data_IF_822724987133
#
_entry.id   IF_822724987133
#
_cell.length_a   1.000
_cell.length_b   1.000
_cell.length_c   1.000
_cell.angle_alpha   90.00
_cell.angle_beta   90.00
_cell.angle_gamma   90.00
#
_symmetry.space_group_name_H-M   'P 1'
#
loop_
_entity.id
_entity.type
_entity.pdbx_description
1 polymer ?
#
# COMPACT_ATOMS: atom_id res chain seq x y z
N UNK A 1 12.16 -22.45 12.56
CA UNK A 1 11.84 -22.20 11.09
C UNK A 1 12.64 -22.00 10.20
N UNK A 2 13.86 -22.77 9.47
CA UNK A 2 14.88 -22.70 8.95
C UNK A 2 15.32 -21.93 8.04
N UNK A 3 16.84 -21.18 8.37
CA UNK A 3 16.88 -20.15 7.19
C UNK A 3 16.69 -20.11 6.36
N UNK A 4 16.39 -21.28 5.39
CA UNK A 4 16.00 -21.43 3.60
C UNK A 4 14.87 -21.18 3.80
N UNK A 5 13.88 -20.98 4.46
CA UNK A 5 12.72 -20.84 4.40
C UNK A 5 12.30 -19.73 4.43
N UNK A 6 12.88 -19.41 4.97
CA UNK A 6 12.98 -17.60 5.63
C UNK A 6 13.31 -17.18 4.71
N UNK A 7 14.19 -17.56 3.43
CA UNK A 7 15.12 -17.06 2.69
C UNK A 7 13.97 -17.15 1.97
N UNK A 8 13.56 -17.98 0.96
CA UNK A 8 12.49 -18.46 0.19
C UNK A 8 11.19 -17.71 0.28
N UNK A 9 10.83 -17.23 1.61
CA UNK A 9 9.85 -16.41 1.67
C UNK A 9 9.70 -15.22 1.72
N UNK A 10 11.11 -14.55 2.22
CA UNK A 10 11.80 -12.65 1.28
C UNK A 10 11.53 -12.82 0.14
N UNK A 11 11.88 -13.82 -0.46
CA UNK A 11 12.01 -13.78 -1.91
C UNK A 11 10.63 -13.60 -2.99
N UNK A 12 9.73 -13.55 -2.26
CA UNK A 12 8.03 -13.44 -2.34
C UNK A 12 8.15 -11.81 -2.53
N UNK A 13 8.25 -11.19 -1.40
CA UNK A 13 7.87 -9.45 -1.62
C UNK A 13 9.15 -8.98 -2.89
N UNK A 14 9.86 -9.64 -2.53
CA UNK A 14 10.91 -9.27 -3.29
C UNK A 14 10.57 -9.21 -5.48
N UNK A 15 10.08 -10.55 -5.66
CA UNK A 15 9.59 -10.42 -6.69
C UNK A 15 8.45 -9.82 -6.87
N UNK A 16 7.51 -9.62 -6.23
CA UNK A 16 6.24 -9.14 -6.66
C UNK A 16 6.86 -7.63 -6.25
N UNK A 17 7.83 -7.00 -5.35
CA UNK A 17 7.95 -5.63 -5.73
C UNK A 17 9.04 -5.32 -6.88
N UNK A 18 9.56 -6.35 -7.59
CA UNK A 18 10.11 -5.86 -9.10
C UNK A 18 9.17 -6.03 -10.48
N UNK A 19 7.87 -6.80 -10.07
CA UNK A 19 6.51 -6.31 -10.62
C UNK A 19 6.07 -5.04 -10.46
N UNK A 20 6.64 -3.97 -9.78
CA UNK A 20 5.31 -2.72 -9.61
C UNK A 20 6.26 -1.86 -10.25
N UNK A 21 7.42 -1.84 -11.00
CA UNK A 21 7.45 -0.79 -11.91
C UNK A 21 6.51 -1.24 -13.68
N UNK A 22 6.83 -2.66 -13.63
CA UNK A 22 6.01 -3.25 -14.89
C UNK A 22 4.43 -3.07 -14.50
N UNK A 23 3.93 -3.39 -13.34
CA UNK A 23 2.82 -2.87 -13.23
C UNK A 23 2.05 -1.36 -13.75
N UNK A 24 3.07 -0.36 -13.31
CA UNK A 24 3.31 0.81 -13.63
C UNK A 24 3.20 1.02 -15.59
N UNK A 25 4.07 0.24 -15.90
CA UNK A 25 4.29 0.78 -17.00
C UNK A 25 2.75 -0.05 -17.84
N UNK A 26 1.92 -1.29 -17.76
CA UNK A 26 1.01 -2.11 -18.06
C UNK A 26 -0.09 -0.84 -18.03
N UNK A 27 0.21 -0.48 -17.22
CA UNK A 27 -1.21 1.10 -16.57
C UNK A 27 -1.31 2.16 -17.64
N UNK A 28 0.04 2.80 -17.39
CA UNK A 28 0.30 3.82 -18.44
C UNK A 28 0.01 3.27 -19.97
N UNK A 29 0.44 1.84 -20.16
CA UNK A 29 0.27 1.02 -21.61
C UNK A 29 -1.64 1.35 -21.98
N UNK A 30 -2.02 0.71 -20.48
CA UNK A 30 -3.68 1.14 -20.63
C UNK A 30 -4.30 2.16 -20.91
N UNK A 31 -3.78 3.12 -20.23
CA UNK A 31 -4.27 4.33 -20.41
C UNK A 31 -4.14 5.06 -21.66
N UNK A 32 -3.41 4.93 -22.07
CA UNK A 32 -3.09 5.12 -23.58
C UNK A 32 -3.93 4.44 -24.70
N UNK A 33 -3.95 3.30 -24.36
CA UNK A 33 -4.85 2.53 -25.41
C UNK A 33 -6.99 3.00 -25.21
N UNK A 34 -6.63 3.63 -23.96
CA UNK A 34 -8.26 4.01 -23.78
C UNK A 34 -8.07 5.92 -23.83
N UNK A 35 -7.23 5.87 -24.53
CA UNK A 35 -7.23 7.41 -24.21
C UNK A 35 -7.51 7.88 -23.21
N UNK A 36 -6.92 8.00 -22.13
CA UNK A 36 -7.96 8.61 -20.98
C UNK A 36 -6.88 8.79 -19.68
N UNK A 37 -7.28 9.48 -18.65
CA UNK A 37 -6.48 9.65 -17.52
C UNK A 37 -6.00 8.01 -16.82
N UNK A 38 -5.14 8.25 -15.78
CA UNK A 38 -4.28 6.94 -15.17
C UNK A 38 -5.46 6.29 -14.16
N UNK A 39 -5.99 6.95 -14.02
CA UNK A 39 -7.58 6.77 -12.55
C UNK A 39 -8.03 5.23 -13.38
N UNK A 40 -8.56 5.43 -14.62
CA UNK A 40 -9.23 4.44 -15.51
C UNK A 40 -8.57 2.89 -15.25
N UNK A 41 -6.66 2.59 -15.91
CA UNK A 41 -6.16 2.03 -15.51
C UNK A 41 -6.30 1.69 -14.37
N UNK A 42 -5.88 2.62 -13.20
CA UNK A 42 -5.99 2.22 -11.89
C UNK A 42 -7.00 1.63 -11.21
N UNK A 43 -8.59 2.31 -11.49
CA UNK A 43 -9.78 1.32 -11.31
C UNK A 43 -9.90 0.02 -11.91
N UNK A 44 -9.16 -0.42 -12.97
CA UNK A 44 -9.11 -1.79 -13.36
C UNK A 44 -7.99 -2.54 -12.89
N UNK A 45 -6.88 -1.50 -12.02
CA UNK A 45 -5.98 -2.54 -10.73
C UNK A 45 -6.73 -2.87 -9.25
N UNK A 46 -7.51 -1.80 -9.15
CA UNK A 46 -8.53 -2.30 -7.93
C UNK A 46 -9.80 -2.83 -7.61
N UNK A 47 -10.54 -2.67 -8.98
CA UNK A 47 -12.18 -3.50 -9.02
C UNK A 47 -11.88 -4.54 -9.32
N UNK A 48 -10.88 -5.45 -9.78
CA UNK A 48 -11.14 -7.19 -9.94
C UNK A 48 -10.40 -7.60 -8.56
N UNK A 49 -9.34 -6.66 -7.54
CA UNK A 49 -9.70 -7.39 -6.35
C UNK A 49 -10.82 -7.60 -5.47
N UNK A 50 -11.74 -6.62 -5.57
CA UNK A 50 -12.97 -6.66 -5.12
C UNK A 50 -13.53 -7.70 -5.14
N UNK A 51 -13.45 -8.22 -6.59
CA UNK A 51 -14.12 -9.49 -7.34
C UNK A 51 -13.29 -10.66 -6.75
N UNK A 52 -11.97 -10.89 -6.95
CA UNK A 52 -11.27 -12.18 -6.94
C UNK A 52 -11.45 -12.01 -5.41
N UNK A 53 -11.38 -11.20 -4.26
CA UNK A 53 -11.72 -11.54 -2.62
C UNK A 53 -12.94 -11.98 -1.97
N UNK A 54 -14.00 -11.93 -2.95
CA UNK A 54 -15.66 -11.54 -2.49
C UNK A 54 -15.53 -12.97 -2.05
N UNK A 55 -15.41 -14.20 -2.70
CA UNK A 55 -15.74 -15.83 -1.97
C UNK A 55 -14.89 -15.92 -0.70
N UNK A 56 -14.01 -15.11 -0.73
CA UNK A 56 -12.40 -15.48 0.13
C UNK A 56 -13.58 -14.65 1.71
N UNK A 57 -14.08 -13.99 1.28
CA UNK A 57 -14.52 -13.23 2.78
C UNK A 57 -15.26 -13.31 3.31
N UNK A 58 -16.20 -14.23 3.05
CA UNK A 58 -17.83 -14.96 3.87
C UNK A 58 -16.88 -15.79 5.21
N UNK A 59 -15.44 -16.69 4.35
CA UNK A 59 -15.22 -18.05 5.79
C UNK A 59 -14.60 -16.72 7.08
N UNK A 60 -15.17 -17.23 8.36
CA UNK A 60 -15.03 -16.58 9.33
C UNK A 60 -16.12 -15.99 9.89
N UNK A 61 -16.09 -15.47 11.27
CA UNK A 61 -17.28 -15.06 12.16
C UNK A 61 -18.57 -14.39 11.22
N UNK A 62 -19.50 -14.39 11.47
CA UNK A 62 -20.56 -13.42 10.66
C UNK A 62 -20.11 -12.05 10.45
N UNK A 63 -21.02 -11.29 9.30
CA UNK A 63 -20.10 -9.40 9.37
C UNK A 63 -20.70 -8.48 10.40
N UNK A 64 -22.30 -9.32 11.05
CA UNK A 64 -22.69 -8.57 11.95
C UNK A 64 -21.33 -8.09 13.09
N UNK A 65 -21.09 -9.39 13.34
CA UNK A 65 -19.86 -9.30 14.60
C UNK A 65 -18.96 -8.41 14.38
N UNK A 66 -18.46 -8.70 12.95
CA UNK A 66 -16.96 -8.01 12.48
C UNK A 66 -17.70 -6.47 12.51
N UNK A 67 -18.31 -5.77 12.58
CA UNK A 67 -19.17 -4.57 12.12
C UNK A 67 -19.50 -4.13 13.46
N UNK A 68 -20.01 -4.95 14.49
CA UNK A 68 -20.02 -4.28 15.85
C UNK A 68 -18.57 -4.14 16.44
N UNK A 69 -17.82 -5.42 16.51
CA UNK A 69 -16.60 -4.84 16.43
C UNK A 69 -16.00 -3.96 16.12
N UNK A 70 -15.78 -3.60 14.76
CA UNK A 70 -15.37 -2.13 14.63
C UNK A 70 -16.02 -1.21 14.69
N UNK A 71 -17.12 -1.16 15.16
CA UNK A 71 -17.87 -0.47 15.33
C UNK A 71 -17.23 0.22 16.89
N UNK A 72 -17.22 -0.86 17.54
CA UNK A 72 -16.82 -0.08 19.25
C UNK A 72 -15.51 -0.01 19.17
N UNK A 73 -14.91 -0.60 18.47
CA UNK A 73 -13.60 0.12 18.64
C UNK A 73 -13.39 1.65 17.64
N UNK A 74 -13.96 1.89 16.58
CA UNK A 74 -14.03 3.28 16.17
C UNK A 74 -14.46 4.29 17.41
N UNK A 75 -15.66 3.83 18.27
CA UNK A 75 -15.57 4.48 19.18
C UNK A 75 -14.90 5.01 20.19
N UNK A 76 -13.68 3.67 20.39
CA UNK A 76 -12.94 3.46 21.16
C UNK A 76 -11.49 4.58 21.12
N UNK A 77 -11.56 4.67 20.11
CA UNK A 77 -9.69 5.36 19.31
C UNK A 77 -10.18 6.14 17.67
N UNK A 78 -10.23 7.10 17.61
CA UNK A 78 -9.78 8.16 16.37
C UNK A 78 -9.01 7.50 15.46
N UNK A 79 -7.84 6.75 15.71
CA UNK A 79 -7.03 6.34 14.86
C UNK A 79 -7.59 5.18 13.72
N UNK A 80 -8.41 4.43 15.04
CA UNK A 80 -9.26 3.59 13.86
C UNK A 80 -10.05 3.82 12.63
N UNK A 81 -10.86 5.28 12.62
CA UNK A 81 -11.12 6.18 11.87
C UNK A 81 -10.47 5.52 10.60
N UNK A 82 -8.83 6.23 10.49
CA UNK A 82 -7.93 6.47 9.71
C UNK A 82 -7.67 5.54 8.78
N UNK A 83 -7.97 4.18 9.46
CA UNK A 83 -7.92 2.93 8.95
C UNK A 83 -9.16 2.45 8.00
N UNK A 84 -9.84 3.38 7.80
CA UNK A 84 -10.86 3.32 6.92
C UNK A 84 -10.49 3.44 5.24
N UNK A 85 -9.83 4.73 5.58
CA UNK A 85 -9.14 5.47 4.00
C UNK A 85 -7.84 4.59 3.65
N UNK A 86 -7.54 3.80 4.18
CA UNK A 86 -6.45 2.72 3.82
C UNK A 86 -6.45 2.36 2.33
N UNK A 87 -7.76 2.20 1.81
CA UNK A 87 -7.42 1.64 -0.14
C UNK A 87 -7.48 3.32 -0.27
N UNK A 88 -8.16 4.45 -0.22
CA UNK A 88 -7.23 5.38 -0.61
C UNK A 88 -5.88 6.15 -0.72
N UNK A 89 -5.70 5.79 0.26
CA UNK A 89 -4.16 6.26 0.71
C UNK A 89 -3.48 4.97 -0.28
N UNK A 90 -3.79 4.15 -0.10
CA UNK A 90 -2.83 3.08 -0.68
C UNK A 90 -2.92 3.09 -2.74
N UNK A 91 -4.47 3.47 -3.01
CA UNK A 91 -4.25 3.64 -4.65
C UNK A 91 -3.82 5.11 -4.92
N UNK A 92 -4.23 6.29 -3.97
CA UNK A 92 -3.39 7.08 -4.14
C UNK A 92 -1.80 6.52 -4.45
N UNK A 93 -0.87 6.14 -3.74
CA UNK A 93 0.24 6.02 -3.48
C UNK A 93 0.92 5.04 -5.18
N UNK A 94 -0.28 4.42 -5.59
CA UNK A 94 0.06 3.66 -6.34
C UNK A 94 -0.28 4.73 -8.13
N UNK A 95 -1.17 5.00 -7.95
CA UNK A 95 -1.99 6.13 -9.04
C UNK A 95 -0.80 7.26 -9.13
N UNK A 96 0.29 7.72 -8.33
CA UNK A 96 1.20 8.59 -8.01
C UNK A 96 2.59 8.44 -8.57
N UNK A 97 2.53 7.45 -8.38
CA UNK A 97 3.87 6.52 -8.83
C UNK A 97 3.34 5.98 -10.41
N UNK A 98 2.72 5.56 -11.14
CA UNK A 98 2.07 5.54 -12.29
C UNK A 98 2.48 6.41 -12.87
N UNK A 99 1.59 8.07 -12.73
CA UNK A 99 1.87 8.93 -13.49
C UNK A 99 3.02 9.38 -13.34
N UNK A 100 3.93 9.84 -12.24
CA UNK A 100 5.45 10.32 -12.31
C UNK A 100 6.41 9.41 -12.89
N UNK A 101 6.29 8.23 -13.08
CA UNK A 101 6.74 7.20 -14.19
C UNK A 101 6.54 7.57 -15.54
N UNK A 102 5.37 7.89 -15.80
CA UNK A 102 5.18 8.32 -17.22
C UNK A 102 5.93 10.02 -17.33
N UNK A 103 6.00 10.53 -16.59
CA UNK A 103 6.34 11.92 -16.54
C UNK A 103 8.16 11.89 -16.69
N UNK A 104 9.00 11.75 -15.62
CA UNK A 104 10.31 11.68 -15.62
C UNK A 104 11.09 10.03 -15.36
N UNK A 105 9.95 8.97 -16.09
CA UNK A 105 10.90 7.90 -16.11
C UNK A 105 10.46 7.08 -14.48
N UNK A 106 10.94 5.58 -15.08
CA UNK A 106 10.68 4.61 -14.26
C UNK A 106 11.96 4.89 -13.09
N UNK A 107 13.23 4.80 -13.40
CA UNK A 107 14.37 4.97 -12.78
C UNK A 107 14.28 5.92 -11.47
N UNK A 108 13.65 7.18 -12.40
CA UNK A 108 13.59 8.11 -11.22
C UNK A 108 12.61 8.17 -9.90
N UNK A 109 11.80 7.67 -10.97
CA UNK A 109 10.30 7.23 -9.86
C UNK A 109 10.90 6.41 -8.64
N UNK A 110 11.23 5.37 -8.86
CA UNK A 110 11.71 3.95 -8.06
C UNK A 110 12.83 4.38 -6.90
N UNK A 111 13.65 4.96 -7.49
CA UNK A 111 15.02 5.37 -6.54
C UNK A 111 14.32 5.90 -5.67
N UNK A 112 13.74 7.30 -6.01
CA UNK A 112 13.04 8.44 -5.04
C UNK A 112 12.19 7.66 -4.19
N UNK A 113 11.31 7.18 -4.82
CA UNK A 113 10.31 6.36 -3.68
C UNK A 113 11.25 4.76 -2.45
N UNK A 114 11.75 4.22 -3.19
CA UNK A 114 13.01 3.74 -2.39
C UNK A 114 13.51 4.25 -1.46
N UNK A 115 13.93 5.56 -1.90
CA UNK A 115 15.01 6.27 -0.98
C UNK A 115 14.13 6.86 0.66
N UNK A 116 12.51 7.41 -0.10
CA UNK A 116 11.27 7.83 0.57
C UNK A 116 11.04 7.02 1.69
N UNK A 117 10.85 5.28 1.24
CA UNK A 117 10.57 4.52 2.22
C UNK A 117 11.15 3.92 2.92
N UNK A 118 12.66 3.88 2.75
CA UNK A 118 13.26 3.35 3.74
C UNK A 118 13.93 4.56 4.49
N UNK A 119 13.95 5.95 4.52
CA UNK A 119 14.01 7.08 5.38
C UNK A 119 12.95 6.90 5.85
N UNK A 120 11.66 7.20 5.63
CA UNK A 120 10.33 7.16 6.41
C UNK A 120 10.38 5.75 7.28
N UNK A 121 10.47 4.49 6.54
CA UNK A 121 10.52 3.60 7.42
C UNK A 121 11.16 3.53 9.00
N UNK A 122 12.62 4.16 8.44
CA UNK A 122 13.39 4.57 10.07
C UNK A 122 12.68 4.93 10.61
N UNK A 123 12.33 6.37 10.12
CA UNK A 123 11.70 7.36 10.82
C UNK A 123 10.96 6.88 11.88
N UNK A 124 9.70 6.09 11.27
CA UNK A 124 8.66 5.64 11.92
C UNK A 124 9.17 4.41 13.07
N UNK A 125 9.70 3.51 12.90
CA UNK A 125 10.40 2.76 13.45
C UNK A 125 11.76 3.55 14.95
N UNK A 126 12.11 4.16 14.72
CA UNK A 126 12.86 5.16 15.43
C UNK A 126 12.17 6.37 16.66
N UNK A 127 11.13 6.32 15.92
CA UNK A 127 9.61 7.44 16.60
C UNK A 127 9.11 6.82 17.15
N UNK A 128 8.56 5.53 16.86
CA UNK A 128 7.39 4.83 17.10
C UNK A 128 6.24 5.23 16.46
N UNK A 129 6.09 6.23 15.17
CA UNK A 129 5.20 6.41 14.96
C UNK A 129 3.84 5.41 13.74
N UNK A 130 2.93 6.06 13.85
CA UNK A 130 1.85 4.53 13.00
C UNK A 130 1.93 3.58 13.46
N UNK A 131 1.70 3.62 15.53
CA UNK A 131 1.71 2.52 16.05
C UNK A 131 2.73 1.39 15.86
N UNK A 132 3.90 2.04 15.23
CA UNK A 132 5.39 0.86 15.26
C UNK A 132 5.83 0.77 16.61
N UNK A 133 6.18 -0.48 17.07
CA UNK A 133 6.88 -0.44 18.60
C UNK A 133 8.41 0.27 18.56
N UNK A 134 9.09 1.40 19.06
CA UNK A 134 9.81 2.17 18.79
C UNK A 134 11.70 1.29 19.23
N UNK A 135 12.19 1.75 17.88
CA UNK A 135 13.06 0.56 18.27
C UNK A 135 14.72 1.34 17.91
N UNK A 136 15.33 1.26 18.61
CA UNK A 136 17.24 1.98 18.26
C UNK A 136 17.51 1.44 17.08
N UNK A 137 18.29 2.07 15.73
CA UNK A 137 18.68 2.14 14.76
C UNK A 137 19.67 1.98 15.27
N UNK A 138 20.37 0.66 14.20
CA UNK A 138 21.79 0.40 14.74
C UNK A 138 22.76 1.76 14.08
N UNK A 139 23.81 1.91 13.64
CA UNK A 139 25.08 2.67 13.14
C UNK A 139 24.64 1.84 11.51
N UNK A 140 24.77 0.46 11.94
CA UNK A 140 24.57 0.14 9.65
C UNK A 140 23.28 0.17 9.59
N UNK A 141 21.94 0.89 9.80
CA UNK A 141 20.77 1.03 9.54
C UNK A 141 21.07 2.76 9.03
N UNK A 142 21.97 3.32 9.98
CA UNK A 142 22.51 4.93 9.06
C UNK A 142 23.08 4.40 7.89
N UNK A 143 24.63 4.12 8.03
CA UNK A 143 25.35 3.69 7.01
C UNK A 143 24.26 3.56 5.65
N UNK A 144 23.39 2.40 5.88
CA UNK A 144 22.46 1.94 5.11
C UNK A 144 21.75 2.83 3.90
N UNK A 145 21.14 3.64 5.15
CA UNK A 145 20.36 5.09 4.97
C UNK A 145 21.31 5.97 3.47
N UNK A 146 22.92 6.60 4.47
CA UNK A 146 23.06 7.33 3.82
C UNK A 146 24.04 7.27 2.25
N UNK A 147 23.98 5.94 2.09
CA UNK A 147 24.44 4.61 0.81
C UNK A 147 23.01 4.70 0.23
N UNK A 148 21.89 4.57 0.02
CA UNK A 148 20.69 4.89 -0.50
C UNK A 148 20.28 6.06 -0.86
N UNK A 149 20.53 7.08 0.22
CA UNK A 149 20.50 8.58 -0.18
C UNK A 149 21.42 9.38 -1.54
N UNK A 150 22.71 8.87 -1.17
CA UNK A 150 23.89 9.31 -1.81
C UNK A 150 23.57 9.12 -3.15
N UNK A 151 23.38 7.76 -3.21
CA UNK A 151 23.32 6.60 -4.57
C UNK A 151 22.35 7.21 -5.47
N UNK A 152 20.81 7.91 -4.69
CA UNK A 152 19.70 8.52 -5.22
C UNK A 152 20.18 9.12 -5.78
N UNK A 153 20.67 10.35 -5.35
CA UNK A 153 21.46 11.89 -5.72
C UNK A 153 21.84 11.90 -6.75
N UNK A 154 22.97 10.63 -6.43
CA UNK A 154 23.76 10.37 -7.81
C UNK A 154 23.67 10.19 -9.25
N UNK A 155 22.53 9.10 -9.21
CA UNK A 155 21.74 8.79 -9.46
C UNK A 155 21.16 9.99 -10.41
N UNK A 156 20.53 10.82 -10.12
CA UNK A 156 19.40 11.77 -9.97
C UNK A 156 20.51 12.77 -10.96
N UNK A 157 21.38 13.18 -10.35
CA UNK A 157 22.09 14.23 -10.66
C UNK A 157 22.86 14.07 -12.17
N UNK A 158 22.96 12.71 -12.24
CA UNK A 158 23.80 12.32 -13.51
C UNK A 158 22.70 12.24 -14.79
N UNK A 159 21.70 11.92 -14.78
CA UNK A 159 20.21 11.89 -15.70
C UNK A 159 19.99 13.18 -15.70
N UNK A 160 20.08 14.36 -15.06
CA UNK A 160 19.87 15.74 -15.50
C UNK A 160 18.21 16.23 -15.39
N UNK A 161 17.80 17.52 -15.63
CA UNK A 161 16.39 17.97 -15.06
C UNK A 161 16.02 17.92 -16.68
N UNK A 162 17.10 17.53 -17.83
CA UNK A 162 16.91 17.66 -19.36
C UNK A 162 16.67 16.52 -20.23
N UNK A 163 16.46 15.24 -19.27
CA UNK A 163 15.95 13.67 -20.05
C UNK A 163 14.26 14.52 -20.62
N UNK A 164 14.25 14.22 -21.85
CA UNK A 164 12.90 14.66 -22.28
C UNK A 164 11.97 13.19 -21.20
N UNK A 165 10.88 13.15 -20.92
CA UNK A 165 10.08 12.48 -20.66
C UNK A 165 9.79 11.35 -21.73
N UNK A 166 9.31 9.67 -21.43
CA UNK A 166 9.05 8.65 -22.35
C UNK A 166 7.78 9.40 -23.45
N UNK A 167 7.72 10.86 -23.50
CA UNK A 167 7.07 11.47 -24.32
C UNK A 167 7.41 12.37 -25.11
N UNK A 168 8.47 12.59 -24.87
CA UNK A 168 9.89 13.83 -25.50
C UNK A 168 9.43 15.38 -24.93
N UNK A 169 8.29 14.91 -23.92
CA UNK A 169 7.90 15.96 -23.01
C UNK A 169 9.40 17.00 -22.63
N UNK A 170 9.60 17.75 -22.65
CA UNK A 170 11.29 18.84 -21.79
C UNK A 170 10.04 19.32 -20.75
N UNK A 171 10.54 19.13 -19.35
CA UNK A 171 9.38 19.27 -18.43
C UNK A 171 10.26 20.87 -17.86
N UNK A 172 10.21 21.72 -17.44
CA UNK A 172 10.63 22.64 -16.84
C UNK A 172 10.87 22.52 -15.60
N UNK A 173 12.11 22.83 -15.04
CA UNK A 173 12.85 22.31 -13.49
C UNK A 173 12.07 22.23 -12.17
N UNK A 174 11.16 23.33 -12.08
CA UNK A 174 10.35 23.50 -11.62
C UNK A 174 8.86 22.17 -11.36
N UNK A 175 8.95 21.60 -12.92
CA UNK A 175 7.81 20.51 -12.79
C UNK A 175 8.25 19.21 -12.58
N UNK A 176 9.36 19.42 -12.96
CA UNK A 176 10.71 17.83 -12.83
C UNK A 176 10.61 17.73 -11.11
N UNK A 177 10.81 18.96 -10.54
CA UNK A 177 11.07 18.68 -9.05
C UNK A 177 9.65 18.95 -8.06
N UNK A 178 8.84 19.54 -8.64
CA UNK A 178 7.32 19.03 -8.06
C UNK A 178 6.94 17.14 -8.70
N UNK A 179 7.33 16.97 -9.81
CA UNK A 179 7.12 15.23 -10.04
C UNK A 179 8.47 14.96 -8.91
N UNK A 180 8.85 14.52 -8.75
CA UNK A 180 10.05 14.38 -7.85
C UNK A 180 9.41 14.41 -6.42
N UNK A 181 8.87 15.17 -5.85
CA UNK A 181 8.18 15.55 -4.29
C UNK A 181 6.96 14.54 -4.93
N UNK A 182 5.83 14.46 -5.52
CA UNK A 182 5.06 13.71 -5.88
C UNK A 182 5.17 12.50 -5.61
N UNK A 183 6.25 12.17 -6.65
CA UNK A 183 7.04 10.90 -6.50
C UNK A 183 6.84 10.50 -4.63
N UNK A 184 7.75 11.46 -3.95
CA UNK A 184 8.12 10.98 -2.88
C UNK A 184 6.57 10.99 -1.69
N UNK A 185 5.41 11.78 -2.44
CA UNK A 185 4.26 11.76 -1.38
C UNK A 185 3.66 10.50 -1.89
N UNK A 186 3.72 10.00 -2.88
CA UNK A 186 3.02 8.86 -3.63
C UNK A 186 3.91 7.53 -2.43
N UNK A 187 5.17 8.05 -2.36
CA UNK A 187 5.87 6.31 -1.17
C UNK A 187 5.71 6.46 0.06
N UNK A 188 5.02 7.80 0.51
CA UNK A 188 4.70 8.09 1.92
C UNK A 188 3.66 7.30 2.13
N UNK A 189 2.27 7.71 0.98
CA UNK A 189 1.31 6.88 0.64
C UNK A 189 1.66 5.75 0.94
N UNK A 190 2.22 5.14 0.25
CA UNK A 190 2.50 3.09 0.06
C UNK A 190 2.97 3.00 1.25
N UNK A 191 3.96 3.72 2.15
CA UNK A 191 4.05 2.75 2.82
C UNK A 191 3.55 3.09 4.33
N UNK A 192 2.37 4.13 4.52
CA UNK A 192 1.09 4.35 5.60
C UNK A 192 0.31 3.49 5.21
N UNK A 193 -0.35 3.05 4.16
CA UNK A 193 -0.96 2.69 4.16
C UNK A 193 -1.00 0.61 4.59
N UNK A 194 0.42 0.36 4.65
CA UNK A 194 1.23 -0.93 5.04
C UNK A 194 0.27 -0.75 6.96
N UNK A 195 0.41 0.12 7.76
CA UNK A 195 -0.10 0.48 8.98
C UNK A 195 -1.49 0.36 9.04
N UNK A 196 -2.04 0.97 8.57
CA UNK A 196 -3.45 1.04 8.14
C UNK A 196 -4.01 -0.17 7.97
N UNK A 197 -3.92 -0.86 6.91
CA UNK A 197 -4.11 -2.00 6.06
C UNK A 197 -4.20 -3.26 7.71
N UNK A 198 -3.08 -2.99 8.15
CA UNK A 198 -2.83 -3.68 9.04
C UNK A 198 -3.84 -4.04 10.34
N UNK A 199 -4.31 -2.81 10.97
CA UNK A 199 -5.16 -2.44 11.83
C UNK A 199 -6.87 -3.01 11.25
N UNK A 200 -6.74 -2.27 10.08
CA UNK A 200 -8.28 -3.02 9.31
C UNK A 200 -7.98 -4.15 9.40
N UNK A 201 -7.43 -5.18 9.14
CA UNK A 201 -7.05 -6.22 9.47
C UNK A 201 -7.09 -7.15 10.76
N UNK A 202 -6.95 -6.37 11.40
CA UNK A 202 -7.11 -7.17 12.91
C UNK A 202 -8.25 -6.40 13.56
N UNK A 203 -9.19 -5.83 12.69
CA UNK A 203 -10.90 -5.58 12.95
C UNK A 203 -11.80 -6.17 12.05
N UNK A 204 -11.26 -6.80 11.12
CA UNK A 204 -11.92 -7.31 10.10
C UNK A 204 -12.05 -9.09 10.61
N UNK A 205 -10.57 -9.33 11.06
CA UNK A 205 -10.50 -10.68 11.55
C UNK A 205 -10.18 -11.53 10.48
N UNK A 206 -10.20 -11.32 8.71
CA UNK A 206 -9.39 -12.02 7.77
C UNK A 206 -8.72 -10.94 6.77
N UNK A 207 -7.32 -11.06 6.19
CA UNK A 207 -7.32 -10.31 5.16
C UNK A 207 -8.07 -10.46 3.85
N UNK A 208 -8.81 -10.95 3.12
CA UNK A 208 -9.50 -11.13 2.41
C UNK A 208 -10.82 -9.87 2.70
N UNK A 209 -11.68 -10.19 3.82
CA UNK A 209 -12.84 -8.62 3.75
C UNK A 209 -11.80 -7.42 4.26
N UNK A 210 -10.25 -7.32 4.70
CA UNK A 210 -9.57 -6.19 4.52
C UNK A 210 -9.83 -5.97 3.10
N UNK A 211 -8.73 -6.31 2.22
CA UNK A 211 -8.72 -6.28 0.64
C UNK A 211 -9.82 -5.86 0.35
N UNK A 212 -10.95 -6.77 0.33
CA UNK A 212 -12.61 -6.12 -0.27
C UNK A 212 -13.01 -4.74 -0.12
N UNK A 213 -12.69 -4.30 1.66
CA UNK A 213 -13.28 -3.00 2.15
C UNK A 213 -12.02 -1.94 1.53
N UNK A 214 -10.78 -2.15 1.03
CA UNK A 214 -10.38 -1.20 1.09
C UNK A 214 -9.88 -0.85 -0.28
N UNK A 215 -10.71 -2.41 -1.32
CA UNK A 215 -10.80 -2.17 -2.55
C UNK A 215 -11.61 -1.14 -2.77
N UNK A 216 -12.95 -1.51 -2.42
CA UNK A 216 -14.02 -0.51 -2.77
C UNK A 216 -14.07 0.36 -2.05
N UNK A 217 -12.99 0.92 -1.46
CA UNK A 217 -13.44 2.34 -0.73
C UNK A 217 -12.20 2.73 -1.59
N UNK A 218 -11.43 2.27 -2.53
CA UNK A 218 -10.15 2.99 -3.17
C UNK A 218 -11.28 2.94 -4.78
N UNK A 219 -12.15 1.91 -5.16
CA UNK A 219 -12.11 2.42 -6.31
C UNK A 219 -13.98 3.10 -5.84
N UNK A 220 -14.28 3.55 -5.25
CA UNK A 220 -15.58 4.79 -5.05
C UNK A 220 -14.36 5.79 -5.16
N UNK A 221 -13.72 5.94 -4.53
CA UNK A 221 -12.87 7.12 -4.38
C UNK A 221 -12.41 7.82 -5.63
N UNK A 222 -11.44 6.35 -6.99
CA UNK A 222 -11.04 6.50 -7.62
C UNK A 222 -12.16 6.92 -9.04
N UNK A 223 -13.43 6.42 -8.72
CA UNK A 223 -14.44 6.83 -9.94
C UNK A 223 -14.90 7.59 -9.75
N UNK A 224 -15.05 8.47 -8.28
CA UNK A 224 -15.33 10.06 -8.39
C UNK A 224 -14.66 11.01 -8.91
N UNK A 225 -13.47 10.76 -8.85
CA UNK A 225 -12.21 11.34 -8.94
C UNK A 225 -11.99 11.62 -10.46
N UNK A 226 -12.10 10.12 -11.12
CA UNK A 226 -11.86 9.68 -12.21
C UNK A 226 -13.26 10.87 -13.53
N UNK A 227 -14.33 10.24 -12.92
CA UNK A 227 -15.77 10.96 -13.22
C UNK A 227 -15.66 12.62 -13.03
N UNK A 228 -14.84 13.26 -12.35
CA UNK A 228 -14.73 14.58 -12.50
C UNK A 228 -13.36 14.92 -13.69
N UNK A 229 -12.53 14.26 -13.48
CA UNK A 229 -11.36 14.62 -14.39
C UNK A 229 -11.47 14.41 -16.15
N UNK A 230 -12.11 12.68 -15.67
CA UNK A 230 -11.52 12.66 -17.26
C UNK A 230 -13.45 11.31 -17.09
N UNK A 231 -14.68 12.05 -17.96
CA UNK A 231 -15.59 10.61 -17.54
C UNK A 231 -15.72 9.74 -18.69
N UNK A 232 -14.97 10.22 -19.73
CA UNK A 232 -15.49 9.14 -21.10
C UNK A 232 -14.49 8.09 -21.49
N UNK A 233 -14.13 7.12 -20.79
CA UNK A 233 -12.89 6.21 -20.69
C UNK A 233 -13.32 5.51 -22.38
N UNK A 234 -12.63 5.02 -23.08
CA UNK A 234 -12.86 4.59 -24.01
C UNK A 234 -12.31 3.19 -24.66
N UNK A 235 -13.24 2.07 -23.51
CA UNK A 235 -13.74 0.71 -23.38
C UNK A 235 -13.44 0.25 -24.98
N UNK A 236 -13.97 0.57 -25.64
CA UNK A 236 -14.22 -0.47 -27.08
C UNK A 236 -12.66 -0.45 -27.65
N UNK A 237 -11.71 0.19 -27.09
CA UNK A 237 -10.69 0.24 -28.25
C UNK A 237 -9.42 -0.81 -27.48
N UNK A 238 -10.06 -1.57 -26.43
CA UNK A 238 -9.47 -2.61 -26.54
C UNK A 238 -9.54 -3.73 -26.46
N UNK A 239 -8.73 -4.13 -27.89
CA UNK A 239 -8.77 -5.25 -28.20
C UNK A 239 -8.01 -6.60 -28.07
N UNK A 240 -8.57 -7.50 -28.85
CA UNK A 240 -7.80 -8.80 -28.59
C UNK A 240 -6.44 -9.08 -28.00
N UNK A 241 -5.92 -7.95 -29.19
CA UNK A 241 -4.35 -7.78 -29.23
C UNK A 241 -3.52 -7.15 -27.78
N UNK A 242 -5.01 -6.53 -27.41
CA UNK A 242 -4.27 -5.90 -26.17
C UNK A 242 -4.62 -6.64 -24.87
N UNK A 243 -5.49 -7.68 -24.96
CA UNK A 243 -5.60 -8.61 -23.82
C UNK A 243 -4.95 -8.51 -22.69
N UNK A 244 -3.26 -8.42 -22.40
CA UNK A 244 -2.07 -8.23 -21.67
C UNK A 244 -2.18 -7.41 -20.74
N UNK A 245 -2.51 -6.12 -21.61
CA UNK A 245 -2.65 -4.59 -20.55
C UNK A 245 -3.74 -5.29 -19.21
N UNK A 246 -4.72 -5.94 -19.55
CA UNK A 246 -5.21 -6.71 -18.52
C UNK A 246 -4.45 -7.62 -16.99
N UNK A 247 -3.45 -8.09 -17.40
CA UNK A 247 -2.33 -8.11 -16.64
C UNK A 247 -2.29 -7.36 -15.05
N UNK A 248 -2.54 -6.34 -15.50
CA UNK A 248 -2.74 -4.88 -14.15
C UNK A 248 -3.50 -5.56 -13.17
N UNK A 249 -4.67 -6.00 -13.69
CA UNK A 249 -5.20 -6.57 -12.63
C UNK A 249 -5.22 -7.32 -11.59
N UNK A 250 -3.83 -9.06 -12.46
CA UNK A 250 -3.77 -10.05 -11.95
C UNK A 250 -2.74 -9.58 -11.00
N UNK A 251 -1.50 -8.66 -11.67
CA UNK A 251 -0.28 -8.31 -10.72
C UNK A 251 -0.85 -7.21 -9.81
N UNK A 252 -2.16 -6.27 -9.36
CA UNK A 252 -2.65 -5.14 -8.59
C UNK A 252 -3.12 -6.25 -7.12
N UNK A 253 -4.12 -7.59 -7.90
CA UNK A 253 -4.13 -8.53 -6.71
C UNK A 253 -3.04 -9.41 -5.99
N UNK A 254 -1.78 -9.44 -6.76
CA UNK A 254 -0.87 -10.24 -6.38
C UNK A 254 -0.17 -9.06 -5.50
N UNK A 255 0.12 -8.11 -5.73
CA UNK A 255 0.98 -7.03 -4.87
C UNK A 255 -0.10 -6.44 -3.38
N UNK A 256 -1.26 -6.58 -3.68
CA UNK A 256 -2.11 -6.59 -2.56
C UNK A 256 -1.69 -7.52 -1.38
N UNK A 257 -1.84 -8.70 -2.07
CA UNK A 257 -1.99 -9.74 -1.04
C UNK A 257 -0.97 -10.12 -0.49
N UNK A 258 0.36 -9.42 -1.51
CA UNK A 258 2.04 -10.22 -1.03
C UNK A 258 1.95 -9.08 -0.14
N UNK A 259 1.55 -7.56 0.07
CA UNK A 259 1.57 -6.69 1.51
C UNK A 259 1.14 -7.36 2.67
N UNK A 260 -0.32 -7.75 2.48
CA UNK A 260 -1.18 -8.41 3.80
C UNK A 260 -0.47 -9.97 4.44
N UNK A 261 0.16 -10.04 3.73
CA UNK A 261 0.05 -11.68 3.74
C UNK A 261 1.90 -11.83 4.02
N UNK A 262 3.11 -11.19 3.27
CA UNK A 262 4.22 -11.19 3.66
C UNK A 262 5.01 -10.99 4.90
N UNK A 263 4.43 -9.79 5.92
CA UNK A 263 4.68 -9.29 6.91
C UNK A 263 4.09 -10.32 8.21
N UNK A 264 3.22 -10.99 7.48
CA UNK A 264 2.78 -11.81 9.18
C UNK A 264 3.70 -12.77 8.89
N UNK A 265 4.79 -12.84 7.78
CA UNK A 265 5.63 -14.22 7.87
C UNK A 265 7.01 -14.06 8.36
N UNK A 266 7.58 -12.81 7.83
CA UNK A 266 9.29 -12.39 8.10
C UNK A 266 9.18 -11.50 8.97
N UNK A 267 8.07 -10.61 8.91
CA UNK A 267 7.92 -9.21 9.79
C UNK A 267 7.73 -8.07 8.35
N UNK A 268 6.98 -6.62 9.01
CA UNK A 268 6.55 -5.77 8.09
C UNK A 268 8.23 -5.61 7.88
N UNK A 269 8.89 -4.80 8.43
CA UNK A 269 10.21 -4.60 8.64
C UNK A 269 11.11 -5.10 7.30
N UNK A 270 10.97 -6.06 7.47
CA UNK A 270 12.18 -7.25 6.12
C UNK A 270 11.34 -7.59 4.82
N UNK A 271 9.88 -7.30 5.45
CA UNK A 271 9.02 -7.36 3.82
C UNK A 271 8.98 -5.95 3.32
N UNK A 272 8.72 -5.40 4.06
CA UNK A 272 9.19 -3.54 3.44
C UNK A 272 9.95 -3.26 2.41
N UNK A 273 11.87 -3.60 2.99
CA UNK A 273 13.35 -3.85 2.42
C UNK A 273 13.08 -4.65 1.46
N UNK A 274 12.53 -5.97 1.52
CA UNK A 274 12.40 -6.77 0.48
C UNK A 274 11.59 -6.44 -1.19
N UNK A 275 10.93 -6.02 -0.78
CA UNK A 275 9.59 -5.16 -1.59
C UNK A 275 10.20 -3.50 -2.53
N UNK A 276 10.76 -3.15 -1.19
CA UNK A 276 11.65 -1.87 -2.18
C UNK A 276 12.95 -2.51 -2.73
N UNK A 277 13.70 -2.96 -2.38
CA UNK A 277 14.43 -3.81 -3.14
C UNK A 277 14.13 -4.20 -4.45
N UNK A 278 12.65 -5.06 -4.26
CA UNK A 278 12.28 -5.46 -5.98
C UNK A 278 12.05 -4.20 -6.76
N UNK A 279 11.34 -3.62 -6.39
CA UNK A 279 10.77 -2.02 -6.84
C UNK A 279 12.01 -1.71 -7.61
N UNK A 280 13.21 -1.58 -7.07
CA UNK A 280 14.22 -1.12 -7.66
C UNK A 280 15.05 -1.70 -8.37
N UNK A 281 14.93 -3.15 -8.41
CA UNK A 281 15.50 -4.01 -9.56
C UNK A 281 14.77 -4.45 -10.77
N UNK A 282 13.48 -3.77 -10.48
CA UNK A 282 12.28 -3.96 -11.88
C UNK A 282 12.03 -2.65 -12.23
N UNK A 283 12.47 -1.63 -11.43
CA UNK A 283 12.76 -0.13 -12.41
C UNK A 283 14.63 -0.14 -12.94
N UNK A 284 15.38 -0.98 -12.90
CA UNK A 284 16.49 -0.97 -13.30
C UNK A 284 16.33 -1.84 -14.63
N UNK A 285 16.15 -2.81 -14.47
CA UNK A 285 15.78 -3.98 -15.63
C UNK A 285 14.60 -3.48 -16.91
N UNK A 286 13.47 -2.79 -16.14
CA UNK A 286 13.06 -1.94 -17.26
C UNK A 286 13.74 -0.76 -17.87
N UNK A 287 14.21 -0.16 -17.14
CA UNK A 287 15.03 1.23 -17.71
C UNK A 287 15.88 0.51 -19.24
N UNK A 288 16.94 -0.60 -18.47
CA UNK A 288 18.06 -1.52 -19.93
C UNK A 288 16.82 -2.05 -20.41
N UNK A 289 15.61 -2.53 -20.20
CA UNK A 289 15.16 -3.08 -21.15
C UNK A 289 14.38 -1.88 -22.13
N UNK A 290 13.97 -0.71 -21.47
CA UNK A 290 13.17 0.18 -22.67
C UNK A 290 14.53 0.72 -23.60
N UNK A 291 15.66 1.04 -22.44
CA UNK A 291 17.00 1.66 -23.86
C UNK A 291 17.25 0.64 -24.62
N UNK A 292 17.14 -0.67 -24.61
CA UNK A 292 17.12 -1.74 -25.35
C UNK A 292 16.24 -1.97 -26.30
N UNK A 293 15.04 -1.42 -25.96
CA UNK A 293 13.72 -1.04 -27.43
C UNK A 293 13.50 -0.44 -28.13
N UNK A 294 14.34 1.18 -27.76
CA UNK A 294 14.28 2.37 -28.52
C UNK A 294 15.18 1.61 -29.61
N UNK A 295 15.83 1.03 -29.55
CA UNK A 295 16.47 0.53 -30.69
C UNK A 295 15.99 0.89 -32.18
N UNK A 296 14.59 1.17 -32.04
CA UNK A 296 14.53 1.49 -33.27
C UNK A 296 14.20 3.36 -33.19
N UNK A 297 15.42 3.78 -33.67
CA UNK A 297 14.81 4.96 -34.34
C UNK A 297 15.86 7.04 -33.58
N UNK A 298 16.87 6.28 -33.08
CA UNK A 298 18.14 7.87 -33.37
C UNK A 298 18.99 6.83 -34.34
N UNK A 299 19.21 7.32 -35.64
CA UNK A 299 20.41 6.77 -36.45
C UNK A 299 21.38 7.58 -36.67
N UNK A 300 21.31 8.79 -35.59
CA UNK A 300 22.20 10.24 -35.50
C UNK A 300 23.36 9.67 -34.37
N UNK A 301 23.15 9.01 -33.07
CA UNK A 301 24.03 8.48 -32.56
C UNK A 301 24.30 7.01 -32.43
N UNK A 302 25.46 6.69 -33.60
CA UNK A 302 25.71 5.32 -33.19
C UNK A 302 26.83 5.73 -32.04
N UNK A 303 26.46 4.49 -31.32
CA UNK A 303 27.97 4.44 -30.63
C UNK A 303 27.95 4.80 -28.66
N UNK A 304 26.65 5.33 -28.31
CA UNK A 304 27.17 5.31 -26.68
C UNK A 304 26.16 5.15 -26.00
N UNK A 305 26.16 3.61 -26.35
CA UNK A 305 25.22 2.76 -24.98
C UNK A 305 25.71 2.64 -23.76
N UNK A 306 26.57 3.35 -23.26
CA UNK A 306 27.19 2.93 -21.80
C UNK A 306 26.46 3.93 -20.86
N UNK A 307 26.08 3.26 -19.96
CA UNK A 307 25.08 3.35 -18.82
C UNK A 307 26.24 4.41 -17.87
N UNK A 308 26.16 5.44 -18.23
CA UNK A 308 27.24 6.89 -17.57
C UNK A 308 27.15 5.96 -16.31
N UNK A 309 29.11 6.44 -16.27
CA UNK A 309 29.54 6.01 -14.59
C UNK A 309 29.10 5.94 -13.72
N UNK A 310 28.35 7.50 -13.45
CA UNK A 310 27.49 8.36 -12.55
C UNK A 310 26.15 7.52 -12.22
N UNK A 311 25.57 7.36 -13.28
CA UNK A 311 23.84 6.19 -12.67
C UNK A 311 24.62 4.91 -12.30
N UNK A 312 25.60 3.70 -13.02
CA UNK A 312 26.15 2.40 -12.42
C UNK A 312 26.96 2.95 -11.39
N UNK A 313 27.31 3.35 -10.57
CA UNK A 313 27.24 3.83 -9.78
C UNK A 313 26.69 4.53 -8.59
N UNK A 314 25.81 5.41 -8.65
CA UNK A 314 24.53 5.46 -8.37
C UNK A 314 23.41 4.08 -8.08
N UNK A 315 23.54 3.48 -9.08
CA UNK A 315 23.01 1.90 -8.58
C UNK A 315 23.75 0.73 -7.65
N UNK A 316 24.71 1.11 -7.85
CA UNK A 316 25.87 0.17 -7.05
C UNK A 316 25.52 0.73 -5.59
N UNK A 317 25.56 1.79 -5.35
CA UNK A 317 25.52 2.42 -4.09
C UNK A 317 23.82 2.00 -2.91
N UNK A 318 23.32 2.48 -3.94
CA UNK A 318 21.42 1.59 -3.49
C UNK A 318 21.87 0.90 -3.30
N UNK A 319 21.96 -0.82 -4.25
CA UNK A 319 22.22 -1.66 -4.34
C UNK A 319 22.81 -2.36 -2.60
N UNK A 320 23.92 -1.78 -2.67
CA UNK A 320 24.94 -2.01 -1.60
C UNK A 320 24.21 -1.42 -0.27
N UNK A 321 23.83 -0.38 -0.70
CA UNK A 321 22.62 0.04 0.90
C UNK A 321 21.47 -0.69 1.23
N UNK A 322 21.20 -1.30 0.37
CA UNK A 322 19.76 -1.81 -0.04
C UNK A 322 20.21 -3.59 0.96
N UNK A 323 21.35 -4.11 0.32
CA UNK A 323 22.07 -5.56 0.87
C UNK A 323 22.48 -5.17 1.96
N UNK A 324 22.86 -4.21 2.85
CA UNK A 324 23.02 -3.64 3.85
C UNK A 324 21.72 -3.58 4.92
N UNK A 325 20.97 -3.05 4.19
CA UNK A 325 19.39 -2.86 5.20
C UNK A 325 18.49 -4.35 5.78
N UNK A 326 19.14 -5.15 4.68
CA UNK A 326 18.54 -6.65 4.77
C UNK A 326 18.76 -7.02 5.91
N UNK A 327 19.70 -6.67 6.49
CA UNK A 327 20.21 -7.54 7.78
C UNK A 327 18.85 -7.77 8.73
N UNK A 328 18.14 -8.55 9.18
CA UNK A 328 17.73 -8.58 10.55
C UNK A 328 17.47 -7.59 11.10
N UNK A 329 16.70 -6.95 11.99
CA UNK A 329 17.06 -6.04 13.00
C UNK A 329 16.80 -6.96 14.27
N UNK A 330 17.65 -5.63 15.45
CA UNK A 330 18.03 -6.90 16.18
C UNK A 330 16.84 -7.32 17.27
N UNK A 331 17.08 -7.89 18.13
CA UNK A 331 16.02 -8.46 18.81
C UNK A 331 15.35 -7.09 19.83
N UNK A 332 14.39 -7.23 19.83
CA UNK A 332 13.51 -6.05 20.92
C UNK A 332 14.20 -6.25 22.35
N UNK A 333 15.01 -5.47 22.71
CA UNK A 333 15.67 -5.47 24.17
C UNK A 333 14.03 -5.87 25.12
N UNK A 334 13.80 -6.79 25.93
CA UNK A 334 12.72 -6.68 26.58
C UNK A 334 13.22 -5.23 27.87
N UNK A 335 12.78 -4.04 27.71
CA UNK A 335 13.00 -3.25 28.77
C UNK A 335 12.78 -3.64 30.37
N UNK A 336 13.26 -3.08 31.27
CA UNK A 336 13.28 -3.62 32.32
C UNK A 336 11.60 -3.52 32.53
N UNK A 337 10.61 -4.33 33.06
CA UNK A 337 9.34 -4.37 32.69
C UNK A 337 8.74 -3.80 33.63
N UNK A 338 7.94 -2.41 33.52
CA UNK A 338 7.29 -1.97 34.78
C UNK A 338 6.16 -2.59 35.38
N UNK A 339 6.17 -2.94 36.82
CA UNK A 339 5.32 -3.60 37.56
C UNK A 339 3.85 -3.48 37.25
N UNK A 340 3.51 -2.31 36.51
CA UNK A 340 2.23 -1.97 36.03
C UNK A 340 1.79 -3.12 34.86
N UNK A 341 2.52 -3.17 34.28
CA UNK A 341 2.40 -3.93 32.69
C UNK A 341 2.50 -5.61 33.13
N UNK A 342 3.28 -5.84 34.09
CA UNK A 342 3.04 -7.52 34.35
C UNK A 342 1.20 -7.70 35.09
N UNK A 343 1.38 -6.61 36.31
CA UNK A 343 -0.71 -7.02 36.60
C UNK A 343 -0.98 -7.29 35.13
N UNK A 344 -1.60 -6.10 34.36
CA UNK A 344 -2.53 -6.69 32.98
C UNK A 344 -2.27 -7.65 32.60
N UNK A 345 -1.07 -8.47 31.99
CA UNK A 345 -0.73 -9.65 31.45
C UNK A 345 -0.59 -10.56 32.16
N UNK A 346 -0.71 -11.10 33.85
CA UNK A 346 -0.85 -11.82 34.98
C UNK A 346 -2.16 -11.67 34.66
N UNK A 347 -3.36 -10.89 34.94
CA UNK A 347 -4.93 -10.82 34.80
C UNK A 347 -5.59 -11.48 33.85
N UNK A 348 -5.08 -11.16 32.43
CA UNK A 348 -5.64 -11.46 31.45
C UNK A 348 -4.77 -13.26 31.21
N UNK A 349 -3.81 -13.39 31.50
CA UNK A 349 -3.17 -15.26 31.53
C UNK A 349 -4.18 -15.86 32.52
N UNK A 350 -4.59 -15.09 33.41
CA UNK A 350 -5.69 -15.94 34.68
C UNK A 350 -7.12 -16.03 34.16
N UNK A 351 -7.47 -15.01 33.36
CA UNK A 351 -9.06 -14.95 32.81
C UNK A 351 -8.79 -15.84 31.80
N UNK A 352 -7.87 -16.15 31.25
CA UNK A 352 -7.68 -17.35 30.06
C UNK A 352 -7.55 -18.87 30.61
N UNK A 353 -7.43 -18.87 31.73
CA UNK A 353 -6.80 -19.98 32.26
C UNK A 353 -8.44 -20.39 32.83
N UNK A 354 -8.80 -19.55 33.45
CA UNK A 354 -9.85 -19.58 34.45
C UNK A 354 -11.43 -19.80 33.67
N UNK A 355 -11.43 -19.49 32.08
CA UNK A 355 -12.32 -19.63 31.00
C UNK A 355 -12.13 -21.50 30.35
N UNK A 356 -11.03 -21.43 30.90
CA UNK A 356 -10.49 -23.13 30.59
C UNK A 356 -11.01 -24.87 31.84
N UNK A 357 -10.79 -23.97 32.60
CA UNK A 357 -10.96 -24.83 34.04
C UNK A 357 -12.44 -25.02 33.98
N UNK A 358 -13.58 -23.99 33.60
CA UNK A 358 -15.10 -23.89 33.57
C UNK A 358 -15.71 -24.65 32.25
N UNK A 359 -14.91 -25.63 31.37
CA UNK A 359 -15.38 -25.79 30.32
C UNK A 359 -15.24 -27.63 30.49
N UNK A 360 -15.12 -28.31 31.62
CA UNK A 360 -14.96 -29.56 31.46
C UNK A 360 -15.90 -30.67 33.13
N UNK A 361 -16.41 -30.50 33.11
CA UNK A 361 -17.61 -31.17 34.26
C UNK A 361 -18.83 -31.96 33.86
N UNK A 362 -18.15 -32.91 32.82
CA UNK A 362 -20.21 -33.50 32.08
C UNK A 362 -19.57 -34.91 32.00
N UNK A 363 -20.25 -35.60 33.39
CA UNK A 363 -20.90 -36.50 33.94
C UNK A 363 -20.02 -37.86 33.71
N UNK A 364 -19.48 -38.68 33.90
CA UNK A 364 -19.39 -40.34 34.38
C UNK A 364 -20.74 -40.64 34.97
N UNK A 365 -20.68 -41.50 34.06
CA UNK A 365 -22.22 -42.22 34.38
C UNK A 365 -21.25 -44.46 34.08
N UNK A 366 -21.43 -45.13 34.90
CA UNK A 366 -20.75 -46.20 34.57
C UNK A 366 -21.74 -47.46 34.52
N UNK A 367 -21.56 -48.43 34.05
CA UNK A 367 -21.89 -49.86 34.06
C UNK A 367 -22.05 -50.39 32.69
N UNK A 368 -21.76 -51.21 31.91
CA UNK A 368 -22.43 -51.55 31.02
C UNK A 368 -21.31 -53.16 30.14
N UNK A 369 -21.46 -54.03 30.48
CA UNK A 369 -20.11 -55.82 29.95
C UNK A 369 -20.82 -55.34 28.18
N UNK A 370 -19.64 -56.58 27.97
CA UNK A 370 -19.82 -57.88 26.91
C UNK A 370 -19.44 -57.26 25.30
N UNK A 371 -18.46 -57.72 24.72
CA UNK A 371 -18.09 -58.55 23.73
C UNK A 371 -17.47 -57.21 22.44
N UNK A 372 -16.47 -58.61 22.15
CA UNK A 372 -15.71 -58.32 20.48
C UNK A 372 -16.55 -58.39 20.04
N UNK A 373 -16.02 -57.43 18.73
CA UNK A 373 -15.83 -58.13 17.02
C UNK A 373 -15.21 -57.11 16.55
N UNK A 374 -13.45 -57.82 16.18
CA UNK A 374 -13.12 -57.69 15.03
C UNK A 374 -13.27 -55.85 14.09
N UNK A 375 -12.14 -55.61 13.57
CA UNK A 375 -11.62 -54.94 12.64
C UNK A 375 -11.41 -55.85 11.65
N UNK A 376 -12.32 -54.78 10.47
CA UNK A 376 -12.07 -55.48 8.83
C UNK A 376 -12.21 -53.79 8.29
N UNK A 377 -11.26 -53.57 7.30
CA UNK A 377 -11.27 -52.53 6.45
C UNK A 377 -11.93 -52.76 4.84
N UNK A 378 -12.64 -52.06 4.72
CA UNK A 378 -12.63 -51.25 3.23
C UNK A 378 -13.21 -49.96 3.29
N UNK A 379 -12.86 -49.39 2.38
CA UNK A 379 -12.46 -48.96 1.08
C UNK A 379 -13.62 -48.80 0.53
N UNK A 380 -14.62 -47.86 -0.27
CA UNK A 380 -15.62 -47.91 -1.17
C UNK A 380 -16.36 -46.82 -1.16
N UNK A 381 -16.24 -45.89 -1.72
CA UNK A 381 -17.14 -45.13 -2.88
C UNK A 381 -18.59 -44.87 -2.75
N UNK A 382 -19.12 -43.57 -2.33
CA UNK A 382 -20.41 -43.03 -2.63
C UNK A 382 -21.58 -43.52 -3.70
N UNK A 383 -22.56 -43.48 -3.90
CA UNK A 383 -23.83 -42.43 -3.30
C UNK A 383 -24.97 -43.10 -2.69
N UNK A 384 -25.69 -42.07 -2.33
CA UNK A 384 -27.01 -42.48 -2.02
C UNK A 384 -27.70 -40.69 -2.04
N UNK A 385 -29.49 -41.10 -2.87
CA UNK A 385 -29.48 -39.79 -3.53
C UNK A 385 -30.81 -39.29 -2.87
N UNK A 386 -31.15 -37.63 -3.75
CA UNK A 386 -32.24 -37.21 -3.30
C UNK A 386 -33.64 -37.47 -2.62
N UNK A 387 -34.02 -36.84 -1.88
CA UNK A 387 -35.39 -37.03 -1.46
C UNK A 387 -36.25 -35.99 -0.29
N UNK A 388 -36.10 -34.57 -0.24
CA UNK A 388 -37.36 -34.38 -0.29
C UNK A 388 -38.62 -34.39 0.50
N UNK A 389 -39.32 -33.34 1.25
CA UNK A 389 -39.91 -33.17 2.05
C UNK A 389 -39.53 -32.75 3.48
N UNK A 390 -39.96 -31.53 3.69
CA UNK A 390 -40.73 -30.81 4.54
C UNK A 390 -41.26 -30.80 5.86
N UNK A 391 -40.97 -29.87 6.58
CA UNK A 391 -42.33 -29.35 7.63
C UNK A 391 -41.29 -28.02 8.57
N UNK A 392 -42.81 -27.29 8.73
CA UNK A 392 -42.60 -26.65 9.73
C UNK A 392 -41.83 -25.37 9.94
N UNK A 393 -42.56 -23.84 9.58
CA UNK A 393 -42.54 -22.57 10.52
C UNK A 393 -42.95 -22.53 11.62
N UNK A 394 -42.37 -22.46 12.64
CA UNK A 394 -43.18 -22.59 14.02
C UNK A 394 -43.26 -20.94 14.47
N UNK A 395 -44.21 -20.11 14.51
CA UNK A 395 -43.78 -18.94 15.32
C UNK A 395 -44.03 -19.00 16.72
N UNK A 396 -43.22 -18.31 17.01
CA UNK A 396 -42.90 -18.20 18.30
C UNK A 396 -42.61 -16.67 19.05
N UNK A 397 -43.51 -16.28 19.62
CA UNK A 397 -43.75 -14.82 20.26
C UNK A 397 -43.68 -14.95 21.81
N UNK A 398 -42.61 -14.72 22.23
CA UNK A 398 -42.59 -14.35 23.58
C UNK A 398 -42.11 -12.79 24.03
N UNK A 399 -42.67 -11.28 23.68
CA UNK A 399 -43.15 -11.23 25.51
C UNK A 399 -41.99 -11.43 26.29
N UNK A 400 -41.57 -9.92 26.93
CA UNK A 400 -41.32 -9.23 28.32
C UNK A 400 -40.47 -10.01 28.79
N UNK A 401 -39.33 -9.28 29.55
CA UNK A 401 -39.21 -8.93 31.08
C UNK A 401 -38.13 -8.14 31.47
N UNK A 402 -38.02 -7.29 31.94
CA UNK A 402 -37.45 -6.81 32.94
C UNK A 402 -35.50 -6.26 33.06
N UNK A 403 -35.97 -5.04 32.84
CA UNK A 403 -35.17 -4.16 33.73
C UNK A 403 -34.62 -4.71 35.05
N UNK A 404 -33.10 -4.43 35.79
CA UNK A 404 -33.21 -3.56 36.58
C UNK A 404 -32.32 -2.39 36.26
N UNK A 405 -32.87 -1.10 37.34
CA UNK A 405 -32.11 0.05 37.26
C UNK A 405 -30.96 -0.45 38.81
N UNK A 406 -30.13 0.71 38.51
CA UNK A 406 -29.19 1.52 39.79
C UNK A 406 -28.26 0.73 39.87
N UNK A 407 -26.36 1.59 39.68
CA UNK A 407 -26.10 2.28 40.55
C UNK A 407 -25.19 3.27 39.90
N UNK A 408 -25.25 4.47 40.42
CA UNK A 408 -24.46 5.57 40.09
C UNK A 408 -23.35 5.47 41.01
N UNK A 409 -21.89 5.74 40.51
CA UNK A 409 -20.99 6.46 41.28
C UNK A 409 -20.42 7.81 40.60
N UNK A 410 -20.36 8.81 40.65
CA UNK A 410 -19.71 10.24 40.62
C UNK A 410 -18.73 10.14 41.21
N UNK A 411 -17.27 10.44 40.58
CA UNK A 411 -16.59 11.19 41.19
C UNK A 411 -15.46 11.82 40.92
N UNK A 412 -15.87 13.81 40.47
CA UNK A 412 -14.73 14.48 39.67
C UNK A 412 -13.08 14.75 40.38
N UNK A 413 -12.05 14.63 39.81
CA UNK A 413 -11.67 15.72 40.69
C UNK A 413 -10.74 16.82 39.54
N UNK A 414 -11.37 18.20 40.05
CA UNK A 414 -11.00 19.59 39.72
C UNK A 414 -9.08 19.49 40.31
N UNK A 415 -8.36 20.07 39.65
CA UNK A 415 -7.40 20.85 40.54
C UNK A 415 -7.24 22.05 39.51
N UNK A 416 -8.22 23.33 39.33
CA UNK A 416 -7.42 24.23 39.62
C UNK A 416 -6.04 24.75 40.71
N UNK A 417 -5.17 25.57 40.65
CA UNK A 417 -4.46 26.50 40.18
C UNK A 417 -2.91 27.08 40.32
N UNK A 418 -2.97 27.71 39.08
CA UNK A 418 -1.62 29.06 39.83
C UNK A 418 -0.58 28.85 38.72
N UNK A 419 -0.22 29.49 37.76
CA UNK A 419 -0.47 31.18 37.83
C UNK A 419 0.85 32.25 37.83
N UNK A 420 0.42 32.55 37.09
CA UNK A 420 1.38 34.21 36.98
C UNK A 420 2.91 34.16 35.81
N UNK A 421 2.90 34.38 35.02
CA UNK A 421 3.88 35.32 34.13
C UNK A 421 3.63 36.13 32.97
N UNK A 422 3.49 37.35 33.04
CA UNK A 422 3.20 38.03 32.45
C UNK A 422 4.38 38.48 31.08
N UNK A 423 4.20 39.53 30.27
CA UNK A 423 4.87 40.41 28.96
C UNK A 423 4.65 40.01 27.88
N UNK A 424 4.63 40.60 27.00
CA UNK A 424 4.30 42.18 26.53
C UNK A 424 3.50 42.46 25.33
N UNK A 425 2.87 42.79 25.22
CA UNK A 425 1.90 44.04 23.97
C UNK A 425 2.58 44.41 22.95
N UNK A 426 2.47 44.38 22.08
CA UNK A 426 3.06 45.56 20.40
C UNK A 426 1.91 45.25 19.42
N UNK A 427 0.86 45.94 19.58
CA UNK A 427 0.04 46.66 18.34
C UNK A 427 0.73 47.17 17.40
N UNK A 428 1.06 47.46 16.09
CA UNK A 428 1.08 48.63 15.39
C UNK A 428 0.47 48.26 14.35
N UNK A 429 -0.27 49.04 14.09
CA UNK A 429 -1.44 49.76 12.98
C UNK A 429 -0.11 50.64 12.11
N UNK A 430 -0.60 50.70 10.89
CA UNK A 430 -0.62 51.50 9.59
C UNK A 430 -0.61 50.64 7.98
N UNK A 431 -1.18 51.00 7.49
CA UNK A 431 -1.78 51.68 7.06
C UNK A 431 -2.02 51.92 5.19
N UNK A 432 -2.92 51.70 4.98
CA UNK A 432 -3.62 52.81 3.62
C UNK A 432 -2.90 52.92 1.97
N UNK A 433 -3.47 52.29 1.52
CA UNK A 433 -3.96 53.11 0.11
C UNK A 433 -2.96 52.80 -1.35
N UNK A 434 -3.69 52.85 -2.09
CA UNK A 434 -3.57 53.35 -3.70
C UNK A 434 -3.02 52.19 -5.42
N UNK A 435 -3.80 51.99 -5.74
CA UNK A 435 -3.53 52.16 -7.42
C UNK A 435 -2.40 52.08 -8.00
N UNK A 436 -2.04 50.86 -9.00
CA UNK A 436 -2.06 51.71 -10.38
C UNK A 436 -2.23 49.88 -11.00
N UNK A 437 -3.00 50.80 -12.71
CA UNK A 437 -3.12 49.67 -13.58
C UNK A 437 -1.80 49.48 -14.14
N UNK A 438 -1.36 48.63 -14.98
CA UNK A 438 -1.04 48.46 -16.45
C UNK A 438 -1.61 47.11 -16.87
N UNK A 439 -1.90 47.74 -18.24
CA UNK A 439 -2.22 47.00 -19.30
C UNK A 439 -1.08 46.20 -19.64
N UNK A 440 -1.83 45.33 -20.61
CA UNK A 440 -1.36 45.36 -22.11
C UNK A 440 -0.33 43.94 -22.26
N UNK A 441 -0.53 42.66 -23.13
CA UNK A 441 0.53 42.13 -23.24
C UNK A 441 0.01 40.79 -24.18
N UNK A 442 -0.63 41.03 -24.97
CA UNK A 442 -1.40 39.85 -26.10
C UNK A 442 -0.06 39.77 -27.13
N UNK A 443 0.26 38.28 -26.99
CA UNK A 443 1.32 38.37 -28.40
C UNK A 443 0.35 37.08 -29.26
N UNK A 444 0.21 37.41 -30.15
CA UNK A 444 -0.06 36.26 -31.12
C UNK A 444 1.22 35.86 -31.77
N UNK A 445 1.00 34.61 -31.70
CA UNK A 445 1.83 33.33 -32.53
C UNK A 445 1.43 33.00 -33.84
N UNK A 446 1.66 33.85 -35.31
CA UNK A 446 1.46 33.13 -36.24
C UNK A 446 1.91 31.46 -36.45
N UNK A 447 0.92 30.93 -36.86
CA UNK A 447 1.58 29.41 -37.46
C UNK A 447 1.22 29.98 -39.21
N UNK A 448 2.88 30.59 -39.65
CA UNK A 448 3.14 29.76 -40.98
C UNK A 448 3.18 28.38 -41.38
N UNK A 449 2.23 28.15 -41.93
CA UNK A 449 2.16 27.00 -43.24
C UNK A 449 3.01 27.28 -44.12
N UNK A 450 4.14 26.50 -43.95
CA UNK A 450 5.13 26.16 -45.55
C UNK A 450 4.85 24.63 -46.16
N UNK A 451 3.73 25.52 -47.43
CA UNK A 451 3.61 24.62 -48.68
C UNK A 451 4.50 24.23 -49.44
N UNK A 452 5.10 22.52 -48.93
CA UNK A 452 5.95 22.31 -49.71
C UNK A 452 5.45 21.14 -50.91
N UNK A 453 5.41 22.16 -52.09
CA UNK A 453 5.07 21.36 -53.70
C UNK A 453 6.46 21.64 -53.99
N UNK A 454 6.81 20.30 -54.86
CA UNK A 454 8.19 19.85 -55.17
C UNK A 454 7.56 18.52 -55.92
N UNK A 455 6.88 18.67 -56.91
CA UNK A 455 7.76 18.77 -58.12
C UNK A 455 8.35 16.99 -58.90
N UNK A 456 7.59 16.07 -59.79
CA UNK A 456 7.84 15.32 -60.11
C UNK A 456 9.26 15.44 -61.29
N UNK A 457 9.65 14.20 -61.39
CA UNK A 457 10.48 13.45 -62.51
C UNK A 457 9.68 12.44 -63.65
N UNK A 458 9.75 12.65 -64.74
CA UNK A 458 9.85 11.86 -65.93
C UNK A 458 10.96 11.35 -66.39
N UNK A 459 11.24 9.92 -66.17
CA UNK A 459 12.11 9.54 -67.21
C UNK A 459 11.81 7.94 -67.52
#
# INVERSE_FOLDING_TARGET
MNPWLKGLIALWPFAIGSLTPLNALIMLSLGQTLRTSILWPLLMNYGPQMLFCLPFSFPGPPLSDVFQRFRERLGKSPVDGFSLVAGVVSSAGIGIQAYCSGRIGFGVTYVTTTCVMVVLSALIDSFGLLWAVRRRLRVVDYVSIVLIVVGTAVWVFERGPGTTGPEGVRLSPAEYGGTVVLAAVGAASLLSSGPLNKRLSQSTGNTFRTTLFASAVASVAIVSVAAGVDPHPQFHRIDSSNWWKLLTCVLGFSMFLTSQNAPRWIGFALSNRARVAGNLVGALLLDVFALGTDFRSHPDKPGAYFISPGVASGAALVLVGLAVSLRPPPPVEKGPQTPAEESQGAEQKRERDSARETGGSGSESDEGDGCHCKTVSAEGVDPIPSGVEDLEVGNGSAKDIGSPEFLEQCHPNVCDSGGIGETGVRESDHGSSCNRDTENGLQHTERKYVDNKGNGTEK
#
